data_IF_904099674973
#
_entry.id   IF_904099674973
#
_cell.length_a   1.000
_cell.length_b   1.000
_cell.length_c   1.000
_cell.angle_alpha   90.00
_cell.angle_beta   90.00
_cell.angle_gamma   90.00
#
_symmetry.space_group_name_H-M   'P 1'
#
loop_
_entity.id
_entity.type
_entity.pdbx_description
1 polymer ?
#
# COMPACT_ATOMS: atom_id res chain seq x y z
N UNK A 1 2.13 -2.23 26.18
CA UNK A 1 1.83 -2.42 25.07
C UNK A 1 3.31 -1.33 24.63
N UNK A 2 3.84 -1.99 24.06
CA UNK A 2 5.19 -0.44 23.46
C UNK A 2 4.59 0.35 23.06
N UNK A 3 4.69 1.95 22.29
CA UNK A 3 4.28 2.46 21.36
C UNK A 3 5.15 1.70 19.96
N UNK A 4 6.53 1.96 20.36
CA UNK A 4 7.06 0.92 19.16
C UNK A 4 6.52 -0.42 18.56
N UNK A 5 5.60 -0.91 19.37
CA UNK A 5 4.79 -1.94 18.45
C UNK A 5 3.20 -1.13 18.15
N UNK A 6 3.03 -0.35 18.35
CA UNK A 6 1.80 0.42 17.41
C UNK A 6 2.48 1.13 16.45
N UNK A 7 3.73 1.91 16.63
CA UNK A 7 4.03 2.27 15.07
C UNK A 7 4.47 1.18 14.11
N UNK A 8 5.06 0.28 14.64
CA UNK A 8 5.77 -0.67 13.57
C UNK A 8 3.83 -1.89 13.22
N UNK A 9 2.64 -1.49 13.80
CA UNK A 9 1.60 -1.86 13.21
C UNK A 9 1.19 -1.45 12.10
N UNK A 10 1.20 0.19 12.50
CA UNK A 10 0.89 0.86 11.56
C UNK A 10 1.59 1.14 10.50
N UNK A 11 2.89 1.11 10.59
CA UNK A 11 3.51 0.96 9.13
C UNK A 11 3.26 -0.51 8.79
N UNK A 12 3.13 -1.43 8.85
CA UNK A 12 2.80 -3.15 8.84
C UNK A 12 1.52 -2.62 7.75
N UNK A 13 0.67 -1.76 8.32
CA UNK A 13 -1.03 -1.94 7.20
C UNK A 13 -0.17 -1.32 6.39
N UNK A 14 0.56 0.20 6.35
CA UNK A 14 0.62 0.85 5.26
C UNK A 14 1.70 -0.24 4.30
N UNK A 15 2.79 -0.48 4.74
CA UNK A 15 3.48 -1.68 3.41
C UNK A 15 2.33 -2.80 2.73
N UNK A 16 1.83 -3.38 3.95
CA UNK A 16 0.25 -4.22 3.15
C UNK A 16 -0.48 -3.55 1.86
N UNK A 17 -1.22 -2.54 2.55
CA UNK A 17 -2.07 -1.83 1.12
C UNK A 17 -1.26 -1.44 0.16
N UNK A 18 -0.14 -0.83 0.20
CA UNK A 18 1.08 -0.11 -0.96
C UNK A 18 1.36 -2.07 -1.76
N UNK A 19 1.45 -2.97 -0.64
CA UNK A 19 1.57 -4.16 -1.53
C UNK A 19 0.14 -4.46 -2.78
N UNK A 20 -1.07 -4.00 -2.33
CA UNK A 20 -2.22 -4.53 -2.85
C UNK A 20 -2.18 -3.91 -4.50
N UNK A 21 -1.93 -2.93 -5.17
CA UNK A 21 -2.29 -2.63 -6.52
C UNK A 21 -1.00 -3.07 -7.16
N UNK A 22 0.17 -2.96 -6.64
CA UNK A 22 1.28 -3.79 -7.06
C UNK A 22 1.03 -5.07 -7.45
N UNK A 23 0.82 -5.62 -6.78
CA UNK A 23 0.45 -7.37 -6.69
C UNK A 23 -0.72 -7.49 -7.65
N UNK A 24 -1.84 -6.87 -7.95
CA UNK A 24 -2.71 -7.08 -8.56
C UNK A 24 -2.41 -6.34 -9.93
N UNK A 25 -2.05 -5.43 -10.32
CA UNK A 25 -1.58 -5.10 -11.78
C UNK A 25 -0.23 -5.57 -12.52
N UNK A 26 0.73 -6.17 -11.45
CA UNK A 26 1.93 -7.11 -11.75
C UNK A 26 1.25 -8.14 -12.42
N UNK A 27 0.10 -9.09 -11.36
CA UNK A 27 -0.36 -10.36 -11.90
C UNK A 27 -1.31 -10.44 -13.01
N UNK A 28 -1.85 -9.51 -12.93
CA UNK A 28 -2.97 -9.05 -14.41
C UNK A 28 -1.94 -9.03 -15.58
N UNK A 29 -0.80 -8.92 -15.82
CA UNK A 29 0.09 -8.51 -16.56
C UNK A 29 -0.02 -6.84 -17.11
N UNK A 30 -0.30 -5.96 -15.88
CA UNK A 30 -1.03 -5.01 -16.45
C UNK A 30 0.66 -3.54 -15.88
N UNK A 31 1.37 -2.84 -16.54
CA UNK A 31 2.54 -1.86 -15.99
C UNK A 31 1.16 -1.03 -15.13
N UNK A 32 2.15 -0.73 -14.08
CA UNK A 32 1.52 0.16 -13.27
C UNK A 32 2.62 1.19 -12.66
N UNK A 33 2.79 2.27 -11.73
CA UNK A 33 3.49 3.25 -11.32
C UNK A 33 4.07 2.94 -10.32
N UNK A 34 5.76 3.12 -10.46
CA UNK A 34 6.29 2.24 -8.76
C UNK A 34 7.80 3.36 -8.93
N UNK A 35 8.66 3.32 -7.47
CA UNK A 35 9.22 4.34 -7.42
C UNK A 35 9.92 4.21 -8.10
N UNK A 36 10.26 3.25 -9.73
CA UNK A 36 11.76 2.94 -10.18
C UNK A 36 11.40 3.45 -11.65
N UNK A 37 10.38 4.06 -11.88
CA UNK A 37 9.74 4.44 -13.00
C UNK A 37 10.20 5.91 -13.46
N UNK A 38 10.45 6.42 -14.57
CA UNK A 38 10.64 7.69 -15.12
C UNK A 38 9.05 8.02 -15.91
N UNK A 39 8.61 8.98 -14.67
CA UNK A 39 9.38 10.13 -13.67
C UNK A 39 8.84 8.94 -12.47
N UNK A 40 9.37 9.03 -11.20
CA UNK A 40 9.36 8.35 -10.51
C UNK A 40 7.76 8.74 -9.41
N UNK A 41 7.39 7.05 -9.46
CA UNK A 41 6.00 7.44 -8.63
C UNK A 41 4.72 7.49 -9.52
N UNK A 42 5.57 8.01 -10.92
CA UNK A 42 4.29 8.50 -11.81
C UNK A 42 4.30 8.16 -12.88
N UNK A 43 5.13 7.28 -13.49
CA UNK A 43 5.49 6.95 -15.00
C UNK A 43 5.07 5.55 -14.81
N UNK A 44 4.77 4.59 -15.27
CA UNK A 44 5.01 3.29 -15.80
C UNK A 44 5.88 1.76 -15.15
N UNK A 45 5.94 0.97 -14.66
CA UNK A 45 6.82 -0.05 -14.64
C UNK A 45 6.49 -1.17 -14.92
N UNK A 46 6.89 -2.22 -15.83
CA UNK A 46 6.59 -3.40 -16.06
C UNK A 46 5.67 -3.74 -14.84
N UNK A 47 5.04 -5.38 -15.73
CA UNK A 47 4.17 -5.83 -14.85
C UNK A 47 5.38 -6.90 -13.71
N UNK A 48 6.34 -7.45 -14.57
CA UNK A 48 7.10 -7.98 -13.53
C UNK A 48 7.96 -7.37 -12.36
N UNK A 49 8.14 -5.94 -12.77
CA UNK A 49 8.81 -5.14 -11.94
C UNK A 49 7.85 -4.47 -10.49
N UNK A 50 6.03 -4.78 -10.81
CA UNK A 50 5.30 -4.57 -10.17
C UNK A 50 5.09 -5.68 -9.17
N UNK A 51 4.92 -6.83 -9.80
CA UNK A 51 5.07 -7.85 -8.89
C UNK A 51 6.22 -8.02 -7.66
N UNK A 52 7.97 -7.81 -8.27
CA UNK A 52 8.59 -8.03 -7.78
C UNK A 52 8.61 -6.63 -6.58
N UNK A 53 7.75 -5.31 -6.49
CA UNK A 53 7.82 -4.55 -5.55
C UNK A 53 6.97 -4.70 -4.53
N UNK A 54 5.55 -5.24 -5.45
CA UNK A 54 4.75 -5.43 -4.08
C UNK A 54 5.22 -6.84 -2.94
N UNK A 55 5.69 -7.50 -3.47
CA UNK A 55 6.21 -8.66 -2.81
C UNK A 55 6.98 -7.96 -1.82
N UNK A 56 7.90 -6.92 -1.94
CA UNK A 56 8.88 -6.73 -1.20
C UNK A 56 7.90 -5.46 0.00
N UNK A 57 6.93 -5.38 -0.65
CA UNK A 57 5.94 -4.73 0.31
C UNK A 57 5.18 -5.45 1.23
N UNK A 58 4.85 -6.76 0.65
CA UNK A 58 4.26 -7.60 1.43
C UNK A 58 5.40 -8.39 2.51
N UNK A 59 6.79 -8.06 2.29
CA UNK A 59 7.44 -9.11 3.58
C UNK A 59 7.86 -8.16 4.23
N UNK A 60 8.11 -6.60 3.77
CA UNK A 60 8.02 -5.60 5.32
C UNK A 60 6.47 -5.56 5.91
N UNK A 61 5.66 -5.38 5.98
CA UNK A 61 4.13 -5.83 6.26
C UNK A 61 4.55 -6.86 6.78
N UNK A 62 4.67 -8.40 6.29
CA UNK A 62 4.83 -9.32 7.06
C UNK A 62 5.69 -9.14 8.50
N UNK A 63 7.03 -8.55 8.21
CA UNK A 63 8.37 -8.24 9.09
C UNK A 63 7.70 -7.35 10.28
N UNK A 64 7.11 -6.35 9.87
CA UNK A 64 6.60 -5.19 10.99
C UNK A 64 5.09 -5.96 11.75
N UNK A 65 4.29 -6.73 11.07
CA UNK A 65 3.16 -7.51 12.19
C UNK A 65 3.43 -8.61 12.61
N UNK A 66 4.51 -9.71 11.68
CA UNK A 66 4.59 -10.50 12.50
C UNK A 66 5.31 -10.84 13.30
N UNK A 67 6.83 -10.07 13.38
CA UNK A 67 7.99 -10.29 13.44
C UNK A 67 8.20 -9.25 14.63
N UNK A 68 7.74 -8.68 15.13
CA UNK A 68 8.31 -7.02 16.02
C UNK A 68 7.78 -7.07 17.06
N UNK A 69 6.15 -7.29 17.57
CA UNK A 69 5.67 -7.74 18.40
C UNK A 69 4.53 -8.99 18.59
N UNK A 70 4.30 -9.27 19.60
CA UNK A 70 2.85 -10.52 19.49
C UNK A 70 1.50 -9.49 18.75
N UNK A 71 1.64 -9.23 17.93
CA UNK A 71 0.43 -8.75 17.45
C UNK A 71 -0.66 -9.46 17.22
N UNK A 72 -1.97 -9.06 18.08
CA UNK A 72 -2.98 -9.70 18.66
C UNK A 72 -4.99 -9.14 17.86
N UNK A 73 -5.25 -9.54 16.90
CA UNK A 73 -6.15 -8.94 16.09
C UNK A 73 -7.58 -8.41 16.84
N UNK A 74 -7.56 -9.08 18.27
CA UNK A 74 -8.34 -8.95 19.29
C UNK A 74 -8.39 -7.95 20.56
N UNK A 75 -6.64 -7.10 20.21
CA UNK A 75 -6.50 -6.11 20.68
C UNK A 75 -6.62 -4.90 20.21
N UNK A 76 -7.60 -4.42 20.38
CA UNK A 76 -8.40 -2.63 19.91
C UNK A 76 -7.02 -1.96 19.81
N UNK A 77 -6.08 -1.80 20.09
CA UNK A 77 -5.03 -0.77 19.87
C UNK A 77 -4.21 -1.87 18.68
N UNK A 78 -3.72 -2.60 18.83
CA UNK A 78 -3.21 -3.47 17.32
C UNK A 78 -3.78 -3.34 16.27
N UNK A 79 -4.93 -3.80 16.42
CA UNK A 79 -6.12 -3.88 15.27
C UNK A 79 -6.39 -2.43 14.72
N UNK A 80 -6.35 -1.33 15.49
CA UNK A 80 -6.63 -0.07 15.37
C UNK A 80 -5.49 0.56 14.69
N UNK A 81 -4.23 0.60 15.42
CA UNK A 81 -3.28 0.64 14.61
C UNK A 81 -2.46 0.21 13.27
N UNK A 82 -2.99 -1.14 13.37
CA UNK A 82 -2.80 -1.76 11.72
C UNK A 82 -3.82 -0.90 11.01
N UNK A 83 -5.12 -1.10 11.36
CA UNK A 83 -5.88 -0.41 10.59
C UNK A 83 -6.11 0.74 10.19
N UNK A 84 -5.54 1.80 11.08
CA UNK A 84 -5.18 3.56 10.23
C UNK A 84 -3.60 3.23 9.19
N UNK A 85 -3.14 2.40 9.60
CA UNK A 85 -2.42 2.61 8.45
C UNK A 85 -2.66 1.78 7.22
N UNK A 86 -3.65 1.07 7.30
CA UNK A 86 -4.36 0.77 5.99
C UNK A 86 -5.02 1.77 5.48
N UNK A 87 -5.94 2.70 6.00
CA UNK A 87 -6.98 3.86 5.52
C UNK A 87 -5.93 4.98 5.51
N UNK A 88 -4.92 5.43 5.67
CA UNK A 88 -3.96 6.52 5.87
C UNK A 88 -3.27 6.21 4.49
N UNK A 89 -2.73 5.12 4.63
CA UNK A 89 -2.08 4.77 3.33
C UNK A 89 -3.18 4.61 1.48
N UNK A 90 -4.14 3.73 2.23
CA UNK A 90 -4.94 3.54 1.00
C UNK A 90 -5.67 4.83 0.62
N UNK A 91 -6.23 5.87 1.79
CA UNK A 91 -6.16 7.40 0.78
C UNK A 91 -5.27 8.31 0.45
N UNK A 92 -4.11 7.89 0.47
CA UNK A 92 -3.26 8.14 0.01
C UNK A 92 -2.85 7.82 -1.56
N UNK A 93 -2.72 6.87 -1.80
CA UNK A 93 -2.66 6.05 -2.67
C UNK A 93 -4.16 6.12 -3.86
N UNK A 94 -5.46 6.04 -3.09
CA UNK A 94 -6.19 6.32 -4.07
C UNK A 94 -6.68 7.78 -4.31
N UNK A 95 -6.14 8.73 -4.02
CA UNK A 95 -5.74 9.91 -4.54
C UNK A 95 -4.60 10.14 -5.58
N UNK A 96 -3.41 9.74 -5.26
CA UNK A 96 -2.17 9.86 -5.93
C UNK A 96 -2.42 9.34 -7.17
N UNK A 97 -2.42 8.07 -7.05
CA UNK A 97 -3.08 7.03 -8.34
C UNK A 97 -4.36 7.77 -9.01
N UNK A 98 -5.28 8.19 -8.25
CA UNK A 98 -6.89 8.77 -8.42
C UNK A 98 -6.19 10.33 -9.81
N UNK A 99 -5.32 11.24 -9.57
CA UNK A 99 -4.75 12.17 -10.13
C UNK A 99 -4.26 11.68 -11.54
N UNK A 100 -3.63 9.97 -11.52
CA UNK A 100 -2.68 9.20 -13.16
C UNK A 100 -3.97 8.81 -13.51
N UNK A 101 -5.16 8.16 -12.57
CA UNK A 101 -5.92 7.59 -13.87
C UNK A 101 -7.37 8.24 -13.96
N UNK A 102 -7.32 9.70 -13.70
CA UNK A 102 -8.98 10.16 -13.39
C UNK A 102 -9.90 9.86 -12.34
N UNK A 103 -9.54 9.34 -11.44
CA UNK A 103 -10.77 8.87 -10.68
C UNK A 103 -10.80 10.24 -9.20
N UNK A 104 -10.52 11.40 -9.54
CA UNK A 104 -10.17 12.41 -8.52
C UNK A 104 -11.64 13.26 -8.83
N UNK A 105 -11.81 13.36 -10.09
CA UNK A 105 -12.65 14.02 -10.99
C UNK A 105 -14.08 13.69 -11.56
N UNK A 106 -14.59 12.85 -11.22
CA UNK A 106 -15.75 12.01 -11.88
C UNK A 106 -16.80 12.85 -12.48
N UNK A 107 -16.91 13.61 -12.49
CA UNK A 107 -17.90 14.55 -13.11
C UNK A 107 -17.49 15.67 -14.54
N UNK A 108 -16.50 15.50 -14.62
CA UNK A 108 -15.47 16.40 -15.70
C UNK A 108 -16.02 15.54 -17.21
N UNK A 109 -16.45 14.22 -16.91
CA UNK A 109 -16.85 13.69 -18.08
C UNK A 109 -18.06 13.54 -18.54
N UNK A 110 -19.01 14.33 -17.69
CA UNK A 110 -20.33 14.81 -18.53
C UNK A 110 -20.62 16.12 -19.33
N UNK A 111 -20.62 15.53 -20.66
CA UNK A 111 -20.87 16.00 -21.62
C UNK A 111 -22.61 17.05 -21.55
#
# INVERSE_FOLDING_TARGET
MDILHLVSYFFGGAFLTNAVPHLVSGLRGEPFQTPFANPPGRGLSSSTVNVVWGFVNLAIGYGLVGRIGAFDLRVTADAAALGLGVLALGLFLARHFGALHGGNEPDRERP
#
